data_IF_522992909423
#
_entry.id   IF_522992909423
#
_cell.length_a   1.000
_cell.length_b   1.000
_cell.length_c   1.000
_cell.angle_alpha   90.00
_cell.angle_beta   90.00
_cell.angle_gamma   90.00
#
_symmetry.space_group_name_H-M   'P 1'
#
loop_
_entity.id
_entity.type
_entity.pdbx_description
1 polymer ?
#
# COMPACT_ATOMS: atom_id res chain seq x y z
N UNK A 1 -4.17 17.03 7.97
CA UNK A 1 -3.74 16.25 7.23
C UNK A 1 -4.89 16.29 6.20
N UNK A 2 -5.72 16.80 5.32
CA UNK A 2 -4.74 16.89 3.74
C UNK A 2 -6.07 15.86 3.04
N UNK A 3 -6.78 16.14 2.59
CA UNK A 3 -8.15 15.43 2.04
C UNK A 3 -6.94 15.31 0.74
N UNK A 4 -6.55 16.24 0.29
CA UNK A 4 -6.01 16.00 -1.32
C UNK A 4 -4.82 15.04 -1.20
N UNK A 5 -4.00 15.21 0.04
CA UNK A 5 -3.13 14.16 0.49
C UNK A 5 -3.30 12.67 0.18
N UNK A 6 -4.69 12.46 1.11
CA UNK A 6 -5.51 11.37 1.10
C UNK A 6 -5.64 10.80 -0.47
N UNK A 7 -6.26 11.80 -0.87
CA UNK A 7 -6.66 11.34 -2.56
C UNK A 7 -5.57 10.91 -3.28
N UNK A 8 -4.84 11.94 -3.07
CA UNK A 8 -3.23 11.50 -4.17
C UNK A 8 -2.65 10.48 -3.59
N UNK A 9 -2.58 9.84 -2.51
CA UNK A 9 -1.69 8.90 -2.23
C UNK A 9 -3.04 7.38 -2.62
N UNK A 10 -4.02 7.58 -2.76
CA UNK A 10 -5.07 6.58 -2.82
C UNK A 10 -4.99 6.47 -4.58
N UNK A 11 -5.02 7.46 -5.49
CA UNK A 11 -4.75 7.58 -6.64
C UNK A 11 -3.59 6.88 -6.82
N UNK A 12 -2.06 6.76 -6.34
CA UNK A 12 -1.32 6.60 -6.27
C UNK A 12 -1.33 4.86 -6.78
N UNK A 13 -1.91 4.75 -5.11
CA UNK A 13 -2.36 3.19 -5.01
C UNK A 13 -2.97 2.58 -5.98
N UNK A 14 -3.99 3.22 -6.56
CA UNK A 14 -5.17 2.31 -7.59
C UNK A 14 -4.33 2.60 -9.05
N UNK A 15 -3.54 3.18 -8.88
CA UNK A 15 -2.53 3.26 -9.97
C UNK A 15 -1.93 2.44 -10.51
N UNK A 16 -1.23 1.89 -9.39
CA UNK A 16 -0.36 0.53 -9.35
C UNK A 16 1.37 1.44 -9.09
N UNK A 17 1.39 2.52 -8.57
CA UNK A 17 2.32 3.59 -8.52
C UNK A 17 3.44 3.31 -7.43
N UNK A 18 2.49 2.68 -5.91
CA UNK A 18 2.96 2.68 -4.75
C UNK A 18 2.11 1.57 -4.38
N UNK A 19 3.16 0.34 -3.73
CA UNK A 19 2.36 -0.12 -3.40
C UNK A 19 1.39 -0.23 -1.60
N UNK A 20 0.21 -1.11 -1.12
CA UNK A 20 -0.28 -0.92 0.01
C UNK A 20 0.40 -0.54 1.38
N UNK A 21 1.43 -0.62 1.16
CA UNK A 21 2.80 -0.44 2.54
C UNK A 21 3.22 1.33 2.19
N UNK A 22 3.50 1.03 1.33
CA UNK A 22 4.04 2.28 1.04
C UNK A 22 2.90 3.82 1.03
N UNK A 23 1.58 3.61 0.35
CA UNK A 23 0.55 4.38 1.26
C UNK A 23 0.56 4.51 2.55
N UNK A 24 0.50 3.62 3.41
CA UNK A 24 -0.02 3.52 4.85
C UNK A 24 1.06 4.25 5.20
N UNK A 25 2.41 3.92 5.10
CA UNK A 25 3.70 4.97 5.41
C UNK A 25 3.66 6.30 5.39
N UNK A 26 3.31 6.86 4.14
CA UNK A 26 2.63 8.22 3.75
C UNK A 26 1.56 9.02 4.29
N UNK A 27 0.12 7.76 4.43
CA UNK A 27 -0.35 8.65 5.42
C UNK A 27 -0.42 8.68 6.71
N UNK A 28 0.55 7.65 7.37
CA UNK A 28 0.99 7.57 8.59
C UNK A 28 0.27 6.89 9.46
N UNK A 29 -0.28 5.67 8.84
CA UNK A 29 -1.88 4.79 8.87
C UNK A 29 -0.73 3.45 8.93
N UNK A 30 -2.06 2.41 9.93
CA UNK A 30 -1.51 0.77 9.62
C UNK A 30 -1.93 0.08 8.48
N UNK A 31 -1.33 -0.23 7.60
CA UNK A 31 -2.14 -1.22 6.65
C UNK A 31 -3.34 -1.75 7.13
N UNK A 32 -3.81 -2.12 8.17
CA UNK A 32 -5.19 -2.56 7.96
C UNK A 32 -6.30 -1.45 8.19
N UNK A 33 -5.57 -0.45 9.10
CA UNK A 33 -6.28 0.80 9.11
C UNK A 33 -6.52 1.49 7.94
N UNK A 34 -5.70 1.25 7.03
CA UNK A 34 -5.58 2.22 5.92
C UNK A 34 -7.01 0.91 5.03
N UNK A 35 -7.13 -0.14 4.79
CA UNK A 35 -7.56 -1.08 4.24
C UNK A 35 -8.63 -0.84 4.91
N UNK A 36 -8.93 -0.51 6.29
CA UNK A 36 -10.39 -0.25 6.61
C UNK A 36 -10.70 1.00 6.48
N UNK A 37 -9.94 2.04 6.38
CA UNK A 37 -10.76 3.35 5.65
C UNK A 37 -11.14 3.37 3.82
N UNK A 38 -10.12 2.39 3.29
CA UNK A 38 -10.51 2.09 1.60
C UNK A 38 -12.01 1.54 2.10
N UNK A 39 -12.48 0.43 2.65
CA UNK A 39 -14.01 -0.44 2.50
C UNK A 39 -15.02 0.16 3.14
N UNK A 40 -14.61 1.64 3.95
CA UNK A 40 -15.69 2.66 4.59
C UNK A 40 -15.72 3.68 3.17
N UNK A 41 -15.01 4.04 2.43
CA UNK A 41 -14.97 4.75 0.86
C UNK A 41 -15.50 3.49 -0.07
N UNK A 42 -15.86 2.93 0.08
CA UNK A 42 -16.55 1.77 -1.02
C UNK A 42 -15.32 1.68 -2.45
N UNK A 43 -13.75 1.72 -1.75
CA UNK A 43 -12.91 1.55 -2.54
C UNK A 43 -12.75 0.04 -2.56
N UNK A 44 -12.89 -0.72 -3.67
CA UNK A 44 -12.45 -2.14 -4.09
C UNK A 44 -10.87 -2.27 -4.55
N UNK A 45 -10.03 -2.68 -3.98
CA UNK A 45 -8.47 -2.58 -4.17
C UNK A 45 -8.77 -4.46 -4.11
N UNK A 46 -8.29 -4.89 -5.34
CA UNK A 46 -8.02 -5.98 -5.61
C UNK A 46 -6.92 -6.54 -4.59
N UNK A 47 -6.94 -7.24 -3.31
CA UNK A 47 -6.41 -7.68 -1.82
C UNK A 47 -5.03 -8.04 -2.57
N UNK A 48 -4.70 -8.76 -3.64
CA UNK A 48 -3.65 -9.10 -4.47
C UNK A 48 -3.71 -9.79 -5.70
N UNK A 49 -3.27 -8.73 -6.62
CA UNK A 49 -2.82 -9.70 -7.74
C UNK A 49 -1.55 -10.22 -7.20
N UNK A 50 -1.43 -11.63 -7.53
CA UNK A 50 -0.28 -12.48 -7.32
C UNK A 50 0.97 -11.81 -7.72
N UNK A 51 1.27 -11.50 -8.60
CA UNK A 51 2.40 -10.21 -9.02
C UNK A 51 2.78 -9.32 -7.84
N UNK A 52 1.99 -8.95 -6.91
CA UNK A 52 2.19 -7.35 -6.64
C UNK A 52 2.45 -8.18 -5.04
N UNK A 53 2.11 -9.14 -5.06
CA UNK A 53 2.37 -9.82 -3.30
C UNK A 53 4.25 -10.82 -3.52
N UNK A 54 3.98 -11.08 -5.34
CA UNK A 54 5.54 -11.50 -4.88
C UNK A 54 6.40 -10.65 -5.18
N UNK A 55 6.03 -9.34 -5.82
CA UNK A 55 6.82 -8.36 -5.33
C UNK A 55 7.32 -7.56 -3.89
N UNK A 56 6.21 -7.59 -3.56
CA UNK A 56 6.27 -7.39 -2.06
C UNK A 56 7.36 -8.18 -1.25
N UNK A 57 7.10 -9.67 -1.11
CA UNK A 57 8.36 -10.88 -0.99
C UNK A 57 9.25 -10.89 -1.14
N UNK A 58 9.59 -10.59 -2.62
CA UNK A 58 10.97 -10.48 -2.67
C UNK A 58 11.59 -9.30 -2.32
N UNK A 59 11.24 -8.03 -2.20
CA UNK A 59 11.53 -6.90 -1.59
C UNK A 59 11.99 -6.89 -0.15
N UNK A 60 11.21 -7.73 0.68
CA UNK A 60 11.52 -7.76 2.17
C UNK A 60 12.75 -9.21 1.73
N UNK A 61 12.88 -10.01 0.99
CA UNK A 61 13.75 -10.88 1.40
C UNK A 61 15.14 -10.75 0.98
N UNK A 62 15.54 -9.59 -0.12
CA UNK A 62 16.53 -8.78 -0.68
C UNK A 62 16.97 -7.81 0.63
N UNK A 63 15.80 -6.99 1.32
CA UNK A 63 16.57 -6.39 2.86
C UNK A 63 17.04 -7.20 3.68
N UNK A 64 16.55 -8.43 4.01
CA UNK A 64 17.11 -9.50 4.74
C UNK A 64 18.23 -10.02 4.21
N UNK A 65 18.62 -11.06 2.99
CA UNK A 65 19.94 -11.04 2.69
C UNK A 65 21.38 -9.79 2.59
N UNK A 66 20.89 -9.04 2.43
CA UNK A 66 21.29 -7.75 2.60
C UNK A 66 22.54 -7.68 3.90
N UNK A 67 21.39 -7.64 5.17
CA UNK A 67 22.09 -7.50 6.52
C UNK A 67 22.74 -8.41 7.44
N UNK A 68 23.24 -9.86 6.29
CA UNK A 68 24.18 -10.68 6.44
C UNK A 68 25.34 -10.89 6.07
#
# INVERSE_FOLDING_TARGET
PDKEKLFLVLGLLLSGRISMGKAAELLNLRIDDLWLLMQKLGVKYPIIDEEEAEEEVNAYRRIFESSI
#
